data_IF_058564882975
#
_entry.id   IF_058564882975
#
_cell.length_a   1.000
_cell.length_b   1.000
_cell.length_c   1.000
_cell.angle_alpha   90.00
_cell.angle_beta   90.00
_cell.angle_gamma   90.00
#
_symmetry.space_group_name_H-M   'P 1'
#
loop_
_entity.id
_entity.type
_entity.pdbx_description
1 polymer ?
#
# COMPACT_ATOMS: atom_id res chain seq x y z
N UNK A 1 8.85 -36.67 -0.46
CA UNK A 1 9.15 -35.41 -0.79
C UNK A 1 9.23 -34.37 0.01
N UNK A 2 9.57 -33.76 0.11
CA UNK A 2 9.09 -32.42 1.17
C UNK A 2 8.32 -31.28 0.69
N UNK A 3 7.57 -31.38 1.62
CA UNK A 3 6.31 -30.33 1.13
C UNK A 3 6.80 -28.76 0.93
N UNK A 4 6.68 -28.18 0.01
CA UNK A 4 7.30 -26.51 0.21
C UNK A 4 6.00 -25.90 0.66
N UNK A 5 6.16 -25.05 2.05
CA UNK A 5 5.47 -23.74 2.05
C UNK A 5 4.79 -22.98 1.15
N UNK A 6 3.73 -22.67 0.96
CA UNK A 6 3.04 -21.50 0.30
C UNK A 6 4.14 -20.47 0.21
N UNK A 7 4.91 -19.95 -1.20
CA UNK A 7 5.06 -18.24 -1.10
C UNK A 7 4.37 -17.34 -0.68
N UNK A 8 4.42 -16.38 0.47
CA UNK A 8 3.68 -15.15 0.70
C UNK A 8 3.67 -15.07 -0.92
N UNK A 9 2.57 -13.97 -1.15
CA UNK A 9 2.42 -13.32 -2.32
C UNK A 9 0.95 -11.88 -1.25
N UNK A 10 1.84 -10.48 -1.62
CA UNK A 10 0.79 -10.00 -1.14
C UNK A 10 -0.94 -9.92 -1.67
N UNK A 11 -1.60 -9.42 -0.99
CA UNK A 11 -2.88 -9.28 -1.32
C UNK A 11 -3.66 -8.30 -1.47
N UNK A 12 -4.92 -7.88 -1.78
CA UNK A 12 -5.40 -6.59 -1.65
C UNK A 12 -5.46 -6.24 -0.16
N UNK A 13 -5.50 -5.05 0.52
CA UNK A 13 -5.75 -5.09 1.74
C UNK A 13 -4.64 -5.10 2.37
N UNK A 14 -3.23 -5.66 1.99
CA UNK A 14 -2.61 -5.94 2.91
C UNK A 14 -1.52 -4.58 2.98
N UNK A 15 -1.28 -4.41 4.39
CA UNK A 15 0.26 -3.23 4.47
C UNK A 15 1.23 -4.28 4.28
N UNK A 16 2.53 -3.63 3.45
CA UNK A 16 3.91 -4.34 2.74
C UNK A 16 4.75 -3.12 3.40
N UNK A 17 5.97 -3.76 3.13
CA UNK A 17 7.07 -2.83 3.48
C UNK A 17 7.73 -3.27 1.93
N UNK A 18 8.04 -2.05 1.34
CA UNK A 18 8.38 -2.29 -0.09
C UNK A 18 9.54 -0.70 -0.37
N UNK A 19 10.72 -1.58 -1.51
CA UNK A 19 11.53 -0.17 -1.42
C UNK A 19 10.95 0.98 -2.72
N UNK A 20 10.67 1.76 -1.95
CA UNK A 20 10.40 3.51 -3.19
C UNK A 20 11.21 4.15 -3.83
N UNK A 21 12.90 3.28 -4.11
CA UNK A 21 13.54 4.09 -4.46
C UNK A 21 13.78 3.51 -5.78
N UNK A 22 14.30 3.49 -7.07
CA UNK A 22 14.80 5.75 -7.11
C UNK A 22 13.39 5.95 -6.88
N UNK A 23 13.49 7.53 -6.24
CA UNK A 23 12.30 8.43 -6.36
C UNK A 23 12.83 9.68 -7.19
N UNK A 24 11.73 10.80 -7.25
CA UNK A 24 11.86 12.02 -8.04
C UNK A 24 11.62 12.66 -6.79
N UNK A 25 11.71 14.18 -6.98
CA UNK A 25 11.15 15.42 -6.32
C UNK A 25 10.73 15.26 -4.78
N UNK A 26 9.56 15.12 -4.80
CA UNK A 26 8.67 14.96 -3.20
C UNK A 26 7.97 13.30 -3.23
N UNK A 27 8.33 12.39 -4.08
CA UNK A 27 8.02 11.40 -4.01
C UNK A 27 8.48 10.23 -2.41
N UNK A 28 7.66 9.38 -1.90
CA UNK A 28 8.77 8.33 -1.10
C UNK A 28 10.34 7.74 -1.69
N UNK A 29 11.17 7.68 -0.67
CA UNK A 29 11.85 6.78 -0.80
C UNK A 29 12.21 5.77 0.37
N UNK A 30 13.35 4.87 0.30
CA UNK A 30 13.33 3.57 0.47
C UNK A 30 12.51 2.77 1.05
N UNK A 31 12.64 1.90 1.77
CA UNK A 31 11.53 1.54 2.22
C UNK A 31 10.48 1.60 3.27
N UNK A 32 9.25 1.72 2.70
CA UNK A 32 7.93 2.76 3.38
C UNK A 32 7.06 1.29 3.15
N UNK A 33 6.11 1.80 4.21
CA UNK A 33 4.37 1.20 4.10
C UNK A 33 3.94 1.25 2.84
N UNK A 34 3.19 0.25 2.10
CA UNK A 34 2.20 0.57 0.94
C UNK A 34 0.88 -0.16 1.37
N UNK A 35 -0.02 0.13 0.85
CA UNK A 35 -1.56 -0.66 0.90
C UNK A 35 -1.63 -0.70 -0.73
N UNK A 36 -1.78 -2.49 -0.62
CA UNK A 36 -1.88 -3.04 -1.31
C UNK A 36 -3.35 -2.82 -2.32
N UNK A 37 -3.40 -2.46 -3.39
CA UNK A 37 -4.72 -2.68 -4.08
C UNK A 37 -5.52 -3.55 -5.05
N UNK A 38 -3.93 -4.17 -5.75
CA UNK A 38 -4.57 -4.89 -6.80
C UNK A 38 -4.32 -6.30 -5.98
N UNK A 39 -4.82 -7.50 -6.20
CA UNK A 39 -5.43 -8.92 -5.82
C UNK A 39 -4.18 -9.75 -6.09
N UNK A 40 -4.20 -10.65 -5.04
CA UNK A 40 -3.14 -11.64 -4.99
C UNK A 40 -2.76 -12.28 -6.58
N UNK A 41 -3.66 -12.59 -7.30
CA UNK A 41 -3.53 -13.55 -8.05
C UNK A 41 -2.45 -13.07 -9.62
N UNK A 42 -3.01 -11.51 -9.45
CA UNK A 42 -2.15 -10.21 -10.27
C UNK A 42 -0.95 -9.96 -9.56
N UNK A 43 -0.78 -10.13 -8.61
CA UNK A 43 0.55 -9.80 -7.52
C UNK A 43 1.34 -10.88 -8.11
N UNK A 44 0.92 -12.16 -7.96
CA UNK A 44 1.58 -13.24 -8.41
C UNK A 44 1.86 -13.34 -9.78
N UNK A 45 0.96 -13.37 -10.35
CA UNK A 45 1.30 -13.55 -11.77
C UNK A 45 2.40 -13.16 -12.60
N UNK A 46 2.12 -11.35 -11.95
CA UNK A 46 3.27 -10.00 -12.60
C UNK A 46 4.10 -9.90 -12.17
N UNK A 47 4.46 -10.56 -10.40
CA UNK A 47 4.94 -9.83 -9.82
C UNK A 47 5.03 -8.19 -9.42
N UNK A 48 4.34 -7.66 -9.83
CA UNK A 48 4.01 -6.72 -9.97
C UNK A 48 2.57 -6.05 -8.82
N UNK A 49 2.72 -5.12 -8.29
CA UNK A 49 1.54 -4.63 -6.84
C UNK A 49 1.29 -3.37 -6.94
N UNK A 50 0.29 -2.81 -7.14
CA UNK A 50 -0.58 -1.39 -7.42
C UNK A 50 -0.99 -1.15 -6.15
N UNK A 51 -0.50 -0.40 -5.68
CA UNK A 51 -1.15 0.40 -3.95
C UNK A 51 -0.70 1.69 -3.99
N UNK A 52 -1.01 2.14 -2.65
CA UNK A 52 -1.06 3.40 -2.12
C UNK A 52 -0.05 3.44 -0.81
N UNK A 53 1.33 4.33 -1.40
CA UNK A 53 1.84 4.72 -0.04
C UNK A 53 1.19 5.09 1.33
N UNK A 54 1.89 4.58 2.04
CA UNK A 54 1.88 5.47 3.74
C UNK A 54 2.41 5.94 4.57
N UNK A 55 2.24 6.92 5.41
CA UNK A 55 3.23 7.54 6.02
C UNK A 55 2.33 7.83 7.33
N UNK A 56 3.28 8.47 8.22
CA UNK A 56 2.95 8.60 9.53
C UNK A 56 3.23 10.50 9.72
N UNK A 57 3.79 11.26 9.32
CA UNK A 57 3.77 12.85 8.73
C UNK A 57 2.42 13.06 8.87
N UNK A 58 2.44 13.49 10.20
CA UNK A 58 1.59 14.79 11.05
C UNK A 58 0.87 15.60 10.06
N UNK A 59 1.40 16.65 9.12
CA UNK A 59 1.31 17.82 7.96
C UNK A 59 0.05 17.06 6.98
N UNK A 60 0.07 15.52 7.28
CA UNK A 60 -1.28 14.95 6.68
C UNK A 60 -2.03 14.91 6.89
N UNK A 61 -2.13 15.66 8.04
CA UNK A 61 -3.98 16.04 9.02
C UNK A 61 -5.19 16.49 8.14
N UNK A 62 -4.46 17.73 7.31
CA UNK A 62 -5.07 18.42 6.42
C UNK A 62 -4.90 18.19 4.78
N UNK A 63 -4.29 17.06 4.76
CA UNK A 63 -4.54 16.68 3.65
C UNK A 63 -5.65 16.01 2.90
N UNK A 64 -6.45 16.56 2.10
CA UNK A 64 -7.89 15.80 1.71
C UNK A 64 -7.85 14.79 1.01
N UNK A 65 -6.78 14.27 0.50
CA UNK A 65 -6.11 12.71 -0.03
C UNK A 65 -5.89 11.80 0.66
N UNK A 66 -5.77 11.83 1.89
CA UNK A 66 -4.90 11.32 3.05
C UNK A 66 -6.40 10.31 3.66
N UNK A 67 -5.97 9.67 3.68
CA UNK A 67 -6.99 8.49 4.61
C UNK A 67 -6.29 7.77 5.62
N UNK A 68 -7.15 8.51 6.86
CA UNK A 68 -6.48 8.33 7.83
C UNK A 68 -6.66 6.81 8.35
N UNK A 69 -5.51 5.98 8.76
CA UNK A 69 -5.73 4.79 9.35
C UNK A 69 -4.83 4.96 10.92
N UNK A 70 -5.49 4.21 12.10
CA UNK A 70 -5.00 4.00 13.33
C UNK A 70 -4.60 2.93 13.46
N UNK A 71 -3.00 2.49 13.99
CA UNK A 71 -2.34 1.25 13.75
C UNK A 71 -2.45 0.75 15.08
N UNK A 72 -1.54 -0.22 15.79
CA UNK A 72 -0.89 -0.84 16.83
C UNK A 72 -0.66 0.14 17.55
N UNK A 73 -1.04 0.26 19.02
CA UNK A 73 -0.88 1.21 20.22
C UNK A 73 -1.18 2.24 19.28
N UNK A 74 -2.45 2.47 18.99
CA UNK A 74 -2.86 3.94 18.81
C UNK A 74 -1.89 4.70 17.98
N UNK A 75 -1.09 4.22 17.08
CA UNK A 75 -0.54 4.70 15.87
C UNK A 75 -1.21 5.32 14.91
N UNK A 76 -0.85 6.69 14.26
CA UNK A 76 -1.93 7.52 13.40
C UNK A 76 -0.85 6.97 12.05
N UNK A 77 -1.28 6.16 11.01
CA UNK A 77 -0.65 6.42 9.77
C UNK A 77 -1.64 7.21 8.12
N UNK A 78 -1.11 7.30 7.43
CA UNK A 78 -2.12 8.41 6.61
C UNK A 78 -1.87 7.38 5.23
N UNK A 79 -2.52 6.99 4.75
CA UNK A 79 -2.94 6.21 2.96
C UNK A 79 -2.87 7.23 2.12
N UNK A 80 -1.92 7.70 1.16
CA UNK A 80 -1.99 9.03 0.46
C UNK A 80 -2.81 8.77 -0.97
N UNK A 81 -3.62 8.45 -1.06
CA UNK A 81 -4.43 8.21 -1.75
C UNK A 81 -4.35 9.08 -3.93
N UNK A 82 -3.42 9.92 -3.48
CA UNK A 82 -3.16 11.04 -4.31
C UNK A 82 -1.80 10.23 -5.10
N UNK A 83 -1.49 9.38 -4.38
CA UNK A 83 0.23 8.92 -5.04
C UNK A 83 0.17 7.69 -5.19
N UNK A 84 -0.72 6.87 -6.29
CA UNK A 84 -0.91 5.50 -6.98
C UNK A 84 0.75 4.92 -7.27
N UNK A 85 1.47 4.25 -6.80
CA UNK A 85 2.20 3.39 -7.59
C UNK A 85 1.95 2.25 -7.78
N UNK A 86 3.14 1.66 -8.87
CA UNK A 86 2.95 0.13 -9.53
C UNK A 86 4.46 -0.30 -9.33
N UNK A 87 4.58 -1.09 -8.59
CA UNK A 87 6.19 -2.04 -8.41
C UNK A 87 6.39 -3.37 -8.67
N UNK A 88 7.25 -3.72 -9.00
CA UNK A 88 7.92 -5.13 -9.28
C UNK A 88 7.99 -5.16 -7.61
N UNK A 89 6.89 -6.10 -6.72
CA UNK A 89 7.42 -5.96 -5.16
C UNK A 89 8.43 -6.90 -4.65
N UNK A 90 8.96 -8.33 -5.86
CA UNK A 90 10.02 -9.22 -5.45
C UNK A 90 10.95 -8.49 -5.81
N UNK A 91 11.61 -7.64 -6.72
CA UNK A 91 12.90 -7.13 -6.89
C UNK A 91 12.99 -6.10 -6.09
N UNK A 92 11.53 -5.23 -5.58
CA UNK A 92 11.88 -4.31 -4.36
C UNK A 92 11.87 -4.87 -2.96
N UNK A 93 12.11 -6.13 -2.59
CA UNK A 93 12.16 -6.24 -1.63
C UNK A 93 10.76 -6.76 -0.89
N UNK A 94 9.69 -6.94 -1.54
CA UNK A 94 8.17 -6.58 -0.44
C UNK A 94 8.26 -7.77 0.03
N UNK A 95 7.66 -7.11 1.61
CA UNK A 95 7.24 -7.86 2.86
C UNK A 95 6.35 -7.57 3.36
N UNK A 96 5.90 -8.78 4.32
CA UNK A 96 4.64 -8.42 5.43
C UNK A 96 5.04 -7.28 5.97
N UNK A 97 4.09 -5.91 6.39
CA UNK A 97 4.30 -5.28 7.30
C UNK A 97 3.93 -6.22 9.07
N UNK A 98 4.21 -5.50 9.82
CA UNK A 98 3.61 -6.15 11.32
C UNK A 98 2.00 -5.32 11.33
N UNK A 99 1.16 -4.88 10.63
CA UNK A 99 0.31 -4.64 11.04
C UNK A 99 -0.79 -4.95 9.87
N UNK A 100 -0.18 -5.98 8.95
CA UNK A 100 -0.72 -7.11 8.56
C UNK A 100 -1.79 -6.33 7.04
N UNK A 101 -2.98 -6.08 7.81
CA UNK A 101 -3.72 -5.25 6.80
C UNK A 101 -4.74 -4.41 7.09
N UNK A 102 -4.97 -3.28 6.09
CA UNK A 102 -5.68 -2.22 6.79
C UNK A 102 -7.97 -2.81 7.11
N UNK A 103 -8.20 -2.36 7.99
CA UNK A 103 -9.71 -2.65 7.65
C UNK A 103 -10.70 -2.30 6.61
N UNK A 104 -11.56 -3.39 6.40
CA UNK A 104 -11.85 -2.95 5.27
C UNK A 104 -12.62 -1.73 4.99
N UNK A 105 -13.34 -0.52 5.73
CA UNK A 105 -13.40 0.43 6.21
C UNK A 105 -12.37 1.62 5.40
N UNK A 106 -10.92 1.31 5.80
CA UNK A 106 -10.39 2.03 5.17
C UNK A 106 -9.73 1.67 3.80
N UNK A 107 -9.70 0.42 3.21
CA UNK A 107 -9.61 -0.27 2.22
C UNK A 107 -10.69 0.94 1.43
N UNK A 108 -12.30 0.49 1.56
CA UNK A 108 -12.83 1.60 0.63
C UNK A 108 -13.00 3.09 0.57
N UNK A 109 -12.36 3.47 1.93
CA UNK A 109 -12.11 4.94 1.81
C UNK A 109 -10.98 5.32 0.92
N UNK A 110 -9.82 4.77 1.20
CA UNK A 110 -8.89 4.96 0.22
C UNK A 110 -9.20 4.85 -1.38
N UNK A 111 -9.96 3.77 -1.97
CA UNK A 111 -10.72 3.31 -3.59
C UNK A 111 -11.26 4.69 -3.66
N UNK A 112 -12.31 4.92 -2.69
CA UNK A 112 -13.37 6.37 -3.14
C UNK A 112 -12.48 7.49 -3.18
N UNK A 113 -11.44 7.58 -2.59
CA UNK A 113 -10.97 8.44 -3.02
C UNK A 113 -9.72 8.96 -4.33
N UNK A 114 -9.22 7.46 -4.44
CA UNK A 114 -8.31 7.41 -6.03
C UNK A 114 -9.60 7.36 -6.86
N UNK A 115 -10.43 7.33 -6.50
CA UNK A 115 -11.54 7.05 -7.70
C UNK A 115 -12.42 8.76 -8.06
N UNK A 116 -12.13 9.25 -7.40
CA UNK A 116 -12.42 10.76 -7.42
C UNK A 116 -11.31 11.55 -7.93
N UNK A 117 -10.24 11.10 -7.67
CA UNK A 117 -8.80 11.84 -8.30
C UNK A 117 -8.32 11.02 -10.13
N UNK A 118 -8.77 9.87 -10.34
CA UNK A 118 -8.65 9.13 -11.27
C UNK A 118 -10.02 8.21 -11.36
N UNK A 119 -11.31 8.62 -12.12
CA UNK A 119 -11.99 8.42 -12.33
C UNK A 119 -12.26 6.69 -13.31
N UNK A 120 -12.46 5.27 -12.24
CA UNK A 120 -11.66 3.86 -12.65
C UNK A 120 -13.02 3.83 -12.69
N UNK A 121 -14.35 4.24 -12.29
CA UNK A 121 -15.91 3.74 -12.78
C UNK A 121 -16.95 4.86 -12.11
N UNK A 122 -17.92 4.73 -12.52
CA UNK A 122 -18.77 5.53 -12.39
C UNK A 122 -19.57 5.66 -11.28
#
# INVERSE_FOLDING_TARGET
MATRKPRWVPERGDIIWIDFNPQAGREMRDMHPMLVLSPKVFNDRTSLVVGLPMTTAAYNETNPFAVRFTGAKGLVSYVLAHQPKSFDWRARGGKAHPWKRVSPDVLQEACGTLNQIVTLTD
#
